data_IF_936577895011
#
_entry.id   IF_936577895011
#
_cell.length_a   1.000
_cell.length_b   1.000
_cell.length_c   1.000
_cell.angle_alpha   90.00
_cell.angle_beta   90.00
_cell.angle_gamma   90.00
#
_symmetry.space_group_name_H-M   'P 1'
#
loop_
_entity.id
_entity.type
_entity.pdbx_description
1 polymer ?
#
# COMPACT_ATOMS: atom_id res chain seq x y z
N UNK A 1 5.68 -32.14 -16.14
CA UNK A 1 5.88 -30.99 -15.91
C UNK A 1 4.92 -29.90 -16.49
N UNK A 2 4.41 -29.82 -17.76
CA UNK A 2 3.76 -28.72 -18.40
C UNK A 2 2.18 -29.22 -18.22
N UNK A 3 1.95 -30.72 -18.21
CA UNK A 3 0.44 -30.95 -17.96
C UNK A 3 0.39 -30.74 -16.24
N UNK A 4 1.57 -31.16 -15.63
CA UNK A 4 1.25 -31.22 -13.84
C UNK A 4 0.92 -29.73 -13.54
N UNK A 5 2.18 -28.32 -13.84
CA UNK A 5 1.85 -26.74 -13.86
C UNK A 5 0.00 -26.90 -14.21
N UNK A 6 -0.75 -27.31 -15.49
CA UNK A 6 -1.80 -27.32 -15.62
C UNK A 6 -2.70 -27.37 -14.85
N UNK A 7 -2.73 -28.66 -14.54
CA UNK A 7 -3.46 -29.33 -13.37
C UNK A 7 -3.32 -28.53 -11.77
N UNK A 8 -1.99 -27.91 -11.73
CA UNK A 8 -1.93 -27.70 -10.23
C UNK A 8 -2.14 -26.31 -10.05
N UNK A 9 -2.47 -25.46 -11.73
CA UNK A 9 -3.19 -24.08 -11.10
C UNK A 9 -4.22 -24.21 -11.90
N UNK A 10 -5.16 -25.15 -12.27
CA UNK A 10 -6.08 -25.05 -12.91
C UNK A 10 -7.53 -24.37 -12.19
N UNK A 11 -7.05 -24.65 -9.91
CA UNK A 11 -8.35 -23.66 -9.47
C UNK A 11 -8.43 -22.64 -9.77
N UNK A 12 -6.82 -21.58 -9.77
CA UNK A 12 -6.48 -20.27 -9.87
C UNK A 12 -7.51 -20.13 -11.20
N UNK A 13 -7.36 -20.53 -12.30
CA UNK A 13 -7.47 -20.31 -13.71
C UNK A 13 -9.58 -20.82 -13.63
N UNK A 14 -9.60 -21.60 -12.83
CA UNK A 14 -11.06 -21.61 -12.59
C UNK A 14 -11.89 -20.41 -12.01
N UNK A 15 -11.27 -20.00 -10.97
CA UNK A 15 -11.65 -19.17 -10.28
C UNK A 15 -11.59 -17.56 -11.55
N UNK A 16 -10.23 -17.17 -11.65
CA UNK A 16 -10.41 -16.39 -12.58
C UNK A 16 -11.63 -16.27 -13.43
N UNK A 17 -11.38 -17.50 -14.38
CA UNK A 17 -12.37 -17.70 -15.66
C UNK A 17 -13.79 -17.05 -14.95
N UNK A 18 -14.60 -17.92 -13.48
CA UNK A 18 -15.44 -17.66 -12.81
C UNK A 18 -15.97 -16.08 -12.43
N UNK A 19 -14.71 -15.37 -12.02
CA UNK A 19 -14.74 -13.75 -12.20
C UNK A 19 -14.89 -13.26 -12.98
N UNK A 20 -14.33 -13.38 -14.20
CA UNK A 20 -14.51 -13.08 -15.83
C UNK A 20 -16.48 -13.42 -16.22
N UNK A 21 -16.59 -14.43 -15.85
CA UNK A 21 -17.93 -14.51 -16.08
C UNK A 21 -18.83 -13.48 -15.26
N UNK A 22 -18.58 -13.25 -13.99
CA UNK A 22 -19.33 -12.98 -12.72
C UNK A 22 -19.07 -11.39 -13.58
N UNK A 23 -18.07 -10.69 -14.20
CA UNK A 23 -17.90 -9.46 -14.49
C UNK A 23 -18.84 -9.24 -15.67
N UNK A 24 -18.80 -9.93 -16.70
CA UNK A 24 -19.42 -9.97 -17.78
C UNK A 24 -21.13 -10.17 -17.57
N UNK A 25 -21.25 -10.45 -16.95
CA UNK A 25 -22.95 -11.10 -16.24
C UNK A 25 -23.37 -10.25 -15.45
N UNK A 26 -22.15 -9.41 -14.98
CA UNK A 26 -22.96 -8.37 -13.72
C UNK A 26 -22.50 -6.85 -14.03
N UNK A 27 -21.59 -7.08 -14.63
CA UNK A 27 -21.29 -5.75 -15.78
C UNK A 27 -20.31 -4.71 -14.29
N UNK A 28 -19.97 -5.12 -13.23
CA UNK A 28 -19.50 -4.43 -12.34
C UNK A 28 -18.75 -5.11 -11.61
N UNK A 29 -17.73 -4.80 -10.51
CA UNK A 29 -16.60 -5.65 -10.06
C UNK A 29 -17.80 -5.54 -8.82
N UNK A 30 -18.67 -5.28 -8.12
CA UNK A 30 -19.25 -5.24 -7.20
C UNK A 30 -21.07 -5.67 -7.33
N UNK A 31 -21.68 -6.15 -6.27
CA UNK A 31 -23.25 -6.68 -6.65
C UNK A 31 -23.92 -5.13 -6.38
N UNK A 32 -23.48 -4.19 -4.95
CA UNK A 32 -23.97 -3.30 -4.58
C UNK A 32 -23.43 -1.55 -4.59
N UNK A 33 -23.78 -1.04 -4.56
CA UNK A 33 -23.36 0.68 -5.04
C UNK A 33 -22.23 0.75 -5.55
N UNK A 34 -22.94 0.09 -7.12
CA UNK A 34 -21.64 0.14 -8.41
C UNK A 34 -21.07 1.47 -8.57
N UNK A 35 -21.87 2.20 -8.55
CA UNK A 35 -21.42 3.89 -8.50
C UNK A 35 -20.32 4.51 -7.93
N UNK A 36 -19.97 4.02 -6.72
CA UNK A 36 -19.17 4.07 -5.42
C UNK A 36 -18.43 3.47 -5.43
N UNK A 37 -18.17 2.25 -6.59
CA UNK A 37 -17.47 1.28 -6.76
C UNK A 37 -16.87 1.23 -8.21
N UNK A 38 -16.69 2.07 -8.81
CA UNK A 38 -16.43 2.02 -10.20
C UNK A 38 -15.03 1.96 -10.21
N UNK A 39 -14.51 1.06 -11.55
CA UNK A 39 -12.58 0.85 -11.17
C UNK A 39 -11.97 2.62 -11.47
N UNK A 40 -11.22 2.04 -11.17
CA UNK A 40 -10.66 3.90 -11.26
C UNK A 40 -9.05 3.47 -11.53
N UNK A 41 -8.36 4.91 -12.56
CA UNK A 41 -6.72 4.29 -12.30
C UNK A 41 -5.94 5.29 -11.19
N UNK A 42 -6.71 4.97 -9.82
CA UNK A 42 -5.76 5.32 -8.81
C UNK A 42 -4.08 5.19 -8.52
N UNK A 43 -3.68 5.52 -8.94
CA UNK A 43 -2.09 5.17 -9.40
C UNK A 43 -0.91 5.44 -8.20
N UNK A 44 -1.80 6.40 -7.48
CA UNK A 44 -1.21 7.06 -5.89
C UNK A 44 -1.15 6.09 -5.06
N UNK A 45 -2.44 5.02 -5.43
CA UNK A 45 -2.12 4.04 -4.30
C UNK A 45 -0.96 3.61 -4.10
N UNK A 46 -0.27 2.76 -5.09
CA UNK A 46 0.70 2.28 -4.93
C UNK A 46 2.00 3.64 -4.10
N UNK A 47 2.35 4.36 -4.22
CA UNK A 47 2.67 5.39 -3.79
C UNK A 47 2.71 5.22 -2.11
N UNK A 48 0.71 5.58 -1.76
CA UNK A 48 0.40 5.35 -0.52
C UNK A 48 1.05 4.06 0.15
N UNK A 49 0.80 3.33 -0.81
CA UNK A 49 1.09 1.63 0.09
C UNK A 49 2.58 1.49 0.52
N UNK A 50 3.61 2.35 -0.39
CA UNK A 50 4.67 1.88 -0.24
C UNK A 50 5.48 2.67 1.02
N UNK A 51 4.87 3.92 1.31
CA UNK A 51 5.03 4.20 2.14
C UNK A 51 4.55 3.94 3.73
N UNK A 52 3.33 3.30 3.89
CA UNK A 52 2.71 2.60 4.99
C UNK A 52 3.00 1.34 5.10
N UNK A 53 3.75 0.48 3.95
CA UNK A 53 4.26 -0.41 4.22
C UNK A 53 5.65 -0.58 4.48
N UNK A 54 6.32 0.82 4.69
CA UNK A 54 8.04 0.78 5.56
C UNK A 54 7.62 1.53 6.95
N UNK A 55 6.24 2.35 6.88
CA UNK A 55 5.91 2.64 7.95
C UNK A 55 5.82 1.74 8.98
N UNK A 56 4.88 0.45 8.74
CA UNK A 56 4.36 -0.90 9.36
C UNK A 56 5.78 -1.90 10.08
N UNK A 57 6.25 -1.34 8.68
CA UNK A 57 7.34 -2.31 8.92
C UNK A 57 8.93 -1.43 9.16
N UNK A 58 8.74 -0.39 9.87
CA UNK A 58 10.02 0.93 10.30
C UNK A 58 11.12 0.22 10.67
N UNK A 59 11.11 -0.65 11.73
CA UNK A 59 12.77 -1.56 12.15
C UNK A 59 13.02 -2.12 11.51
N UNK A 60 12.94 -2.48 10.12
CA UNK A 60 13.58 -2.99 8.83
C UNK A 60 14.02 -2.27 7.93
N UNK A 61 13.36 -0.90 7.64
CA UNK A 61 13.49 0.03 6.57
C UNK A 61 14.47 0.94 7.01
N UNK A 62 14.14 1.76 8.30
CA UNK A 62 14.81 2.82 9.02
C UNK A 62 15.72 2.26 9.76
N UNK A 63 17.14 1.72 9.45
CA UNK A 63 18.19 1.35 10.21
C UNK A 63 19.60 1.85 9.65
N UNK A 64 20.45 2.14 9.84
CA UNK A 64 22.38 2.49 9.32
C UNK A 64 22.52 1.71 8.48
N UNK A 65 22.52 0.37 8.67
CA UNK A 65 22.43 -0.91 7.46
C UNK A 65 21.99 -1.01 6.63
N UNK A 66 20.82 -0.64 6.50
CA UNK A 66 19.94 -0.89 5.47
C UNK A 66 19.90 0.24 4.64
N UNK A 67 20.05 1.54 5.26
CA UNK A 67 20.54 2.45 4.24
C UNK A 67 21.98 3.14 3.55
N UNK A 68 22.64 2.37 4.47
CA UNK A 68 24.33 2.19 3.74
C UNK A 68 24.43 1.30 2.57
N UNK A 69 23.46 -0.39 3.08
CA UNK A 69 23.20 -1.25 1.78
C UNK A 69 22.83 -0.65 0.15
N UNK A 70 21.53 0.14 0.44
CA UNK A 70 21.21 1.31 -0.21
C UNK A 70 21.92 1.81 -1.21
N UNK A 71 22.49 2.90 -0.15
CA UNK A 71 23.33 3.86 -0.82
C UNK A 71 24.27 3.10 -1.35
N UNK A 72 25.19 2.20 -1.29
CA UNK A 72 26.81 1.42 -1.94
C UNK A 72 25.77 0.66 -2.99
N UNK A 73 24.53 0.19 -2.90
CA UNK A 73 23.62 -0.32 -4.39
C UNK A 73 23.59 1.18 -5.58
N UNK A 74 23.17 1.92 -5.38
CA UNK A 74 23.01 2.70 -6.38
C UNK A 74 24.89 3.26 -6.87
N UNK A 75 25.84 3.12 -5.60
CA UNK A 75 27.05 3.90 -6.19
C UNK A 75 27.97 2.62 -7.19
N UNK A 76 27.52 1.38 -6.82
CA UNK A 76 28.34 0.81 -7.65
C UNK A 76 27.96 0.66 -9.11
N UNK A 77 26.14 1.08 -9.52
CA UNK A 77 25.78 1.00 -10.74
C UNK A 77 25.21 2.37 -10.87
N UNK A 78 26.53 3.21 -10.55
CA UNK A 78 25.85 4.78 -10.54
C UNK A 78 25.00 5.22 -11.54
N UNK A 79 24.98 5.08 -13.00
CA UNK A 79 24.42 5.21 -14.29
C UNK A 79 22.83 5.10 -14.26
N UNK A 80 22.78 3.40 -13.98
CA UNK A 80 22.01 2.83 -13.80
C UNK A 80 21.15 3.05 -12.76
N UNK A 81 21.85 3.03 -11.54
CA UNK A 81 21.17 3.91 -10.15
C UNK A 81 19.92 5.28 -10.40
N UNK A 82 21.35 5.85 -11.11
CA UNK A 82 20.83 7.67 -11.21
C UNK A 82 19.27 8.08 -12.00
N UNK A 83 19.52 6.86 -13.37
CA UNK A 83 18.63 6.85 -14.46
C UNK A 83 16.95 5.80 -13.75
N UNK A 84 17.13 5.09 -12.71
CA UNK A 84 16.27 4.29 -11.70
C UNK A 84 15.45 5.11 -11.09
N UNK A 85 16.19 6.05 -10.07
CA UNK A 85 16.08 6.82 -9.24
C UNK A 85 15.18 8.15 -10.09
N UNK A 86 15.89 8.76 -11.00
CA UNK A 86 15.08 9.94 -11.69
C UNK A 86 13.70 9.36 -12.50
N UNK A 87 13.49 8.12 -13.04
CA UNK A 87 12.58 7.43 -13.64
C UNK A 87 11.29 7.47 -12.38
N UNK A 88 11.54 6.84 -11.81
CA UNK A 88 11.19 6.06 -10.26
C UNK A 88 9.92 7.51 -10.04
N UNK A 89 11.36 8.73 -9.64
CA UNK A 89 10.70 10.07 -9.18
C UNK A 89 9.31 10.69 -10.16
N UNK A 90 10.17 10.67 -11.70
CA UNK A 90 8.76 11.33 -12.50
C UNK A 90 7.79 10.48 -12.57
N UNK A 91 8.05 8.98 -12.48
CA UNK A 91 6.53 8.11 -12.75
C UNK A 91 5.87 8.40 -10.88
N UNK A 92 6.57 8.69 -9.69
CA UNK A 92 5.60 8.99 -9.04
C UNK A 92 5.27 10.30 -8.76
N UNK A 93 5.84 11.44 -9.43
CA UNK A 93 5.11 12.78 -9.76
C UNK A 93 3.87 12.49 -10.69
N UNK A 94 4.36 11.41 -11.86
CA UNK A 94 3.23 12.19 -12.19
C UNK A 94 1.84 11.24 -11.89
N UNK A 95 2.17 10.06 -11.25
CA UNK A 95 1.13 8.95 -10.29
C UNK A 95 -0.08 10.23 -9.37
N UNK A 96 0.84 10.72 -8.09
CA UNK A 96 0.12 12.05 -7.67
C UNK A 96 -0.37 13.04 -8.28
N UNK A 97 0.21 13.55 -9.42
CA UNK A 97 -0.35 14.44 -9.88
C UNK A 97 -1.29 14.53 -10.58
N UNK A 98 -1.68 13.08 -11.91
CA UNK A 98 -2.62 12.97 -12.02
C UNK A 98 -3.84 11.85 -12.16
N UNK A 99 -3.36 10.76 -10.72
CA UNK A 99 -3.83 9.93 -10.45
C UNK A 99 -3.91 9.89 -8.59
N UNK A 100 -4.26 11.00 -8.21
CA UNK A 100 -4.54 11.11 -6.64
C UNK A 100 -5.86 11.60 -6.34
N UNK A 101 -6.55 10.20 -6.31
CA UNK A 101 -8.60 10.56 -5.99
C UNK A 101 -8.68 10.68 -5.14
N UNK A 102 -9.63 12.29 -4.53
CA UNK A 102 -9.67 12.24 -3.63
C UNK A 102 -11.88 11.01 -3.82
N UNK A 103 -11.37 10.23 -3.16
CA UNK A 103 -12.64 9.57 -2.91
C UNK A 103 -14.00 10.14 -2.12
N UNK A 104 -15.32 9.92 -2.81
CA UNK A 104 -16.13 10.88 -1.86
C UNK A 104 -16.44 10.31 -0.28
N UNK A 105 -16.58 9.11 -0.16
CA UNK A 105 -16.23 8.56 1.16
C UNK A 105 -15.24 8.98 2.23
N UNK A 106 -13.98 8.66 1.22
CA UNK A 106 -12.89 9.35 2.04
C UNK A 106 -13.04 10.94 2.74
N UNK A 107 -13.65 11.58 1.89
CA UNK A 107 -14.01 12.65 2.36
C UNK A 107 -15.31 13.24 3.32
N UNK A 108 -16.08 12.01 3.23
CA UNK A 108 -17.45 12.18 4.15
C UNK A 108 -17.62 11.53 5.43
N UNK A 109 -16.62 10.60 5.60
CA UNK A 109 -16.66 10.37 6.72
C UNK A 109 -14.91 10.22 7.43
N UNK A 110 -15.38 11.38 8.58
CA UNK A 110 -14.20 11.75 9.35
C UNK A 110 -14.00 10.51 10.67
N UNK A 111 -14.82 9.78 10.52
CA UNK A 111 -14.23 8.48 11.77
C UNK A 111 -13.13 7.49 11.49
N UNK A 112 -12.33 7.74 10.03
CA UNK A 112 -11.67 6.53 9.89
C UNK A 112 -10.26 7.40 9.97
N UNK A 113 -9.34 7.00 10.16
CA UNK A 113 -7.72 7.43 9.86
C UNK A 113 -7.40 7.98 8.58
N UNK A 114 -7.69 7.25 7.35
CA UNK A 114 -7.32 7.85 6.26
C UNK A 114 -7.89 9.03 5.72
N UNK A 115 -9.03 9.23 6.67
CA UNK A 115 -9.49 10.93 6.00
C UNK A 115 -8.60 11.49 6.81
N UNK A 116 -8.06 12.05 7.98
CA UNK A 116 -6.84 12.08 8.35
C UNK A 116 -5.78 12.22 7.69
N UNK A 117 -5.44 10.94 7.08
CA UNK A 117 -3.76 10.98 6.69
C UNK A 117 -4.23 12.10 5.10
N UNK A 118 -5.40 11.60 4.46
CA UNK A 118 -5.90 13.03 3.16
C UNK A 118 -5.73 13.81 3.41
N UNK A 119 -6.66 14.73 4.55
CA UNK A 119 -6.56 15.83 4.88
C UNK A 119 -5.64 16.72 5.70
N UNK A 120 -4.87 16.34 6.67
CA UNK A 120 -3.95 16.85 6.78
C UNK A 120 -2.21 16.01 6.83
N UNK A 121 -2.26 15.56 5.83
CA UNK A 121 -0.56 15.22 5.20
C UNK A 121 -0.49 15.21 3.67
N UNK A 122 -1.32 14.74 2.87
CA UNK A 122 -1.42 14.10 1.75
C UNK A 122 -2.27 15.93 0.93
N UNK A 123 -3.07 16.29 1.24
CA UNK A 123 -3.42 17.66 1.01
C UNK A 123 -3.43 18.99 1.62
N UNK A 124 -2.44 18.39 2.97
CA UNK A 124 -2.33 19.83 3.67
C UNK A 124 -2.22 20.96 3.20
N UNK A 125 -1.40 21.13 2.15
CA UNK A 125 -1.19 22.27 0.88
C UNK A 125 -0.99 21.82 0.05
N UNK A 126 -1.31 22.86 -1.02
CA UNK A 126 -0.94 22.05 -2.26
C UNK A 126 0.01 21.58 -2.86
N UNK A 127 1.59 21.64 -2.38
CA UNK A 127 2.65 20.85 -2.67
C UNK A 127 2.78 19.75 -2.09
N UNK A 128 2.13 19.19 -0.63
CA UNK A 128 2.23 18.26 0.29
C UNK A 128 2.73 16.93 -0.82
N UNK A 129 1.70 16.83 -1.56
CA UNK A 129 1.61 15.36 -2.19
C UNK A 129 2.92 15.37 -3.41
N UNK A 130 3.34 16.05 -3.32
CA UNK A 130 4.84 16.39 -4.26
C UNK A 130 5.85 16.26 -3.33
N UNK A 131 5.80 16.39 -2.56
CA UNK A 131 7.06 16.75 -1.16
C UNK A 131 7.09 15.43 -0.45
N UNK A 132 6.38 14.94 -0.36
CA UNK A 132 5.80 12.97 -0.31
C UNK A 132 6.71 12.19 -1.40
N UNK A 133 6.99 12.38 -2.47
CA UNK A 133 7.46 11.88 -3.94
C UNK A 133 8.44 10.72 -3.35
N UNK A 134 10.27 11.97 -2.69
CA UNK A 134 10.77 11.46 -2.17
C UNK A 134 11.42 10.28 -0.95
N UNK A 135 9.85 10.26 -0.26
CA UNK A 135 9.77 9.37 0.90
C UNK A 135 9.12 7.99 -0.18
N UNK A 136 7.92 7.80 -0.80
CA UNK A 136 8.32 7.10 -2.16
C UNK A 136 8.50 6.61 -2.63
N UNK A 137 9.33 7.08 -3.36
CA UNK A 137 10.84 6.71 -3.95
C UNK A 137 11.59 6.24 -2.91
N UNK A 138 11.98 6.25 -2.29
CA UNK A 138 12.62 5.75 -0.97
C UNK A 138 12.07 4.63 -0.29
N UNK A 139 10.58 4.45 -0.42
CA UNK A 139 10.32 2.95 0.40
C UNK A 139 10.14 2.04 -0.36
N UNK A 140 9.74 2.34 -2.36
CA UNK A 140 10.03 1.18 -3.04
C UNK A 140 11.63 0.19 -2.97
N UNK A 141 12.30 1.60 -3.25
CA UNK A 141 13.82 1.20 -3.59
C UNK A 141 14.00 0.20 -2.30
N UNK A 142 13.62 0.85 -1.23
CA UNK A 142 13.96 -0.07 0.27
C UNK A 142 13.23 -1.22 0.02
N UNK A 143 11.81 -1.66 -0.29
CA UNK A 143 11.20 -2.81 -0.05
C UNK A 143 11.76 -3.82 -1.32
N UNK A 144 12.30 -3.52 -2.32
CA UNK A 144 12.92 -4.01 -3.59
C UNK A 144 14.27 -4.77 -3.21
N UNK A 145 15.17 -3.55 -2.20
CA UNK A 145 16.42 -4.03 -1.62
C UNK A 145 16.37 -5.36 -1.06
N UNK A 146 15.12 -5.28 0.11
CA UNK A 146 15.10 -6.26 1.35
C UNK A 146 14.63 -7.23 0.39
N UNK A 147 13.53 -7.40 -0.59
CA UNK A 147 13.07 -8.64 -1.32
C UNK A 147 14.01 -9.18 -2.22
N UNK A 148 15.30 -8.57 -2.47
CA UNK A 148 16.03 -8.88 -3.54
C UNK A 148 17.08 -9.46 -2.53
N UNK A 149 16.94 -9.12 -1.54
CA UNK A 149 17.86 -10.35 -0.54
C UNK A 149 17.40 -12.11 -0.38
N UNK A 150 16.87 -11.77 -0.76
CA UNK A 150 15.76 -13.15 -0.78
C UNK A 150 15.31 -14.17 -1.87
N UNK A 151 14.72 -13.34 -2.38
CA UNK A 151 13.91 -13.22 -4.19
C UNK A 151 14.33 -12.97 -5.03
N UNK A 152 13.83 -14.23 -6.10
CA UNK A 152 14.18 -13.69 -7.71
C UNK A 152 14.07 -12.74 -8.31
N UNK A 153 14.84 -11.49 -9.00
CA UNK A 153 14.49 -10.33 -9.38
C UNK A 153 12.56 -10.26 -10.08
N UNK A 154 12.31 -11.56 -11.05
CA UNK A 154 11.55 -11.49 -11.43
C UNK A 154 9.86 -11.62 -10.52
N UNK A 155 10.59 -12.56 -9.54
CA UNK A 155 9.54 -12.20 -8.56
C UNK A 155 9.20 -11.47 -7.42
N UNK A 156 10.02 -10.49 -7.57
CA UNK A 156 9.78 -8.48 -6.98
C UNK A 156 9.35 -8.18 -8.24
N UNK A 157 9.34 -8.47 -9.59
CA UNK A 157 8.58 -7.67 -10.83
C UNK A 157 7.17 -8.76 -10.38
N UNK A 158 7.02 -9.41 -10.82
CA UNK A 158 5.48 -10.31 -10.31
C UNK A 158 4.66 -9.83 -8.65
N UNK A 159 5.43 -9.47 -7.91
CA UNK A 159 5.08 -8.96 -6.77
C UNK A 159 4.35 -7.26 -7.31
N UNK A 160 5.71 -6.66 -7.57
CA UNK A 160 5.37 -5.01 -8.03
C UNK A 160 3.98 -5.27 -8.97
N UNK A 161 3.93 -5.50 -10.07
CA UNK A 161 2.56 -5.79 -10.44
C UNK A 161 1.23 -6.52 -10.03
N UNK A 162 1.24 -7.75 -9.19
CA UNK A 162 0.37 -8.25 -8.84
C UNK A 162 -0.31 -6.76 -7.79
N UNK A 163 0.51 -6.37 -6.97
CA UNK A 163 0.13 -5.22 -6.11
C UNK A 163 -0.52 -4.20 -6.73
N UNK A 164 0.27 -3.35 -7.74
CA UNK A 164 -0.14 -2.88 -8.65
C UNK A 164 -1.79 -3.14 -9.21
N UNK A 165 -1.88 -4.18 -9.91
CA UNK A 165 -3.48 -4.96 -10.39
C UNK A 165 -4.36 -4.74 -9.31
N UNK A 166 -4.14 -4.83 -7.68
CA UNK A 166 -5.24 -4.97 -6.43
C UNK A 166 -5.34 -3.79 -6.21
N UNK A 167 -3.86 -2.54 -6.33
CA UNK A 167 -4.18 -1.23 -5.98
C UNK A 167 -4.94 0.00 -6.64
N UNK A 168 -4.25 0.04 -8.17
CA UNK A 168 -4.96 0.74 -8.90
C UNK A 168 -6.04 1.20 -8.96
N UNK A 169 -6.91 -0.04 -9.60
CA UNK A 169 -8.36 -0.24 -9.15
C UNK A 169 -9.00 0.53 -8.21
N UNK A 170 -9.22 0.57 -6.95
CA UNK A 170 -9.58 0.69 -5.57
C UNK A 170 -8.84 2.37 -5.60
N UNK A 171 -10.45 2.96 -5.59
CA UNK A 171 -10.11 4.54 -5.71
C UNK A 171 -10.16 5.13 -3.92
N UNK A 172 -10.93 4.22 -3.25
CA UNK A 172 -10.61 4.59 -1.67
C UNK A 172 -9.41 4.48 -1.08
N UNK A 173 -8.97 5.09 -0.29
CA UNK A 173 -7.84 4.61 0.19
C UNK A 173 -8.30 4.20 1.60
N UNK A 174 -7.79 3.01 1.89
CA UNK A 174 -8.16 2.19 3.28
C UNK A 174 -6.86 1.45 3.61
N UNK A 175 -6.72 1.02 4.62
CA UNK A 175 -5.52 0.46 4.94
C UNK A 175 -5.79 -1.24 5.01
N UNK A 176 -7.05 -2.26 4.86
CA UNK A 176 -7.36 -2.95 4.71
C UNK A 176 -6.80 -3.45 3.19
N UNK A 177 -6.78 -2.77 2.28
CA UNK A 177 -6.48 -2.97 0.71
C UNK A 177 -5.19 -3.05 0.45
N UNK A 178 -4.26 -2.47 1.93
CA UNK A 178 -2.73 -3.15 1.79
C UNK A 178 -2.38 -4.17 2.23
N UNK A 179 -3.36 -4.92 3.04
CA UNK A 179 -3.09 -5.70 4.33
C UNK A 179 -2.58 -6.89 3.47
N UNK A 180 -2.80 -7.09 2.13
CA UNK A 180 -2.21 -8.86 1.93
C UNK A 180 -1.26 -8.44 0.89
N UNK A 181 -1.02 -7.49 -0.02
CA UNK A 181 0.12 -6.97 -0.59
C UNK A 181 1.33 -6.90 0.57
N UNK A 182 1.00 -6.46 1.93
CA UNK A 182 2.54 -6.16 2.73
C UNK A 182 2.60 -7.42 3.34
N UNK A 183 1.42 -8.43 3.94
CA UNK A 183 2.14 -9.79 4.73
C UNK A 183 2.92 -10.37 3.18
N UNK A 184 2.55 -10.55 2.00
CA UNK A 184 3.62 -11.12 0.83
C UNK A 184 4.70 -10.26 1.15
N UNK A 185 4.90 -9.13 1.31
CA UNK A 185 6.14 -8.69 1.00
C UNK A 185 7.17 -9.08 2.50
N UNK A 186 6.33 -8.76 3.68
CA UNK A 186 6.78 -9.65 5.12
C UNK A 186 7.59 -10.94 4.80
N UNK A 187 6.20 -12.15 4.90
CA UNK A 187 6.87 -13.78 4.61
C UNK A 187 7.65 -13.78 3.41
N UNK A 188 7.91 -12.94 2.29
CA UNK A 188 9.40 -12.77 1.46
C UNK A 188 10.53 -12.75 1.67
N UNK A 189 10.24 -11.67 2.68
CA UNK A 189 11.68 -11.10 3.06
C UNK A 189 12.41 -12.22 4.25
N UNK A 190 13.80 -13.06 4.27
CA UNK A 190 14.12 -13.44 5.29
C UNK A 190 15.12 -12.84 6.12
N UNK A 191 13.60 -12.40 7.32
CA UNK A 191 14.26 -11.03 8.51
C UNK A 191 14.34 -12.37 9.54
N UNK A 192 15.70 -12.43 10.09
CA UNK A 192 15.69 -13.36 11.04
C UNK A 192 16.30 -12.69 12.14
N UNK A 193 16.38 -11.15 11.94
CA UNK A 193 16.36 -10.17 13.34
C UNK A 193 15.32 -10.62 14.52
N UNK A 194 15.82 -10.71 15.54
CA UNK A 194 14.80 -10.84 16.93
C UNK A 194 14.41 -9.70 17.30
N UNK A 195 15.47 -8.33 17.27
CA UNK A 195 15.36 -6.98 17.64
C UNK A 195 14.58 -6.59 16.75
N UNK A 196 14.01 -6.41 15.69
CA UNK A 196 13.61 -5.82 14.44
C UNK A 196 12.14 -6.20 14.99
N UNK A 197 11.86 -8.17 15.35
CA UNK A 197 10.12 -8.45 15.00
C UNK A 197 9.99 -7.97 16.77
N UNK A 198 10.70 -7.97 17.61
CA UNK A 198 10.42 -7.03 19.16
C UNK A 198 9.87 -5.52 18.76
N UNK A 199 10.62 -4.61 18.45
CA UNK A 199 9.87 -3.68 17.72
C UNK A 199 8.70 -3.45 17.01
N UNK A 200 8.70 -4.13 15.81
CA UNK A 200 7.27 -4.39 15.11
C UNK A 200 6.27 -4.83 16.04
N UNK A 201 6.71 -6.06 17.19
CA UNK A 201 5.57 -6.14 17.77
C UNK A 201 5.54 -5.19 18.68
N UNK A 202 6.59 -4.29 19.76
CA UNK A 202 5.63 -3.00 20.36
C UNK A 202 5.02 -1.88 19.01
N UNK A 203 5.15 -1.78 18.27
CA UNK A 203 4.86 -0.59 17.30
C UNK A 203 3.53 -0.99 17.15
N UNK A 204 3.06 -2.21 16.97
CA UNK A 204 1.50 -2.73 16.49
C UNK A 204 0.99 -2.78 17.74
N UNK A 205 1.45 -3.40 18.78
CA UNK A 205 0.93 -3.12 20.31
C UNK A 205 0.52 -1.57 20.60
N UNK A 206 1.16 -0.69 19.97
CA UNK A 206 1.26 0.95 20.45
C UNK A 206 0.27 1.28 19.71
N UNK A 207 -0.22 1.23 18.32
CA UNK A 207 -0.94 1.48 17.46
C UNK A 207 -2.47 0.84 17.64
N UNK A 208 -2.77 -0.73 18.30
CA UNK A 208 -3.61 -1.01 18.18
C UNK A 208 -4.36 -0.56 19.84
N UNK A 209 -3.31 -0.18 20.94
CA UNK A 209 -3.88 0.57 22.25
C UNK A 209 -4.23 1.80 21.67
N UNK A 210 -3.65 2.53 20.74
CA UNK A 210 -3.72 3.84 20.74
C UNK A 210 -5.30 3.92 19.91
N UNK A 211 -5.98 3.04 19.04
CA UNK A 211 -6.79 2.53 18.37
C UNK A 211 -7.53 2.24 19.14
N UNK A 212 -7.61 1.36 19.90
CA UNK A 212 -8.97 1.06 20.86
C UNK A 212 -9.18 2.16 21.77
N UNK A 213 -8.18 2.94 22.58
CA UNK A 213 -8.67 3.96 23.20
C UNK A 213 -9.25 5.17 22.52
N UNK A 214 -8.57 5.45 21.28
CA UNK A 214 -9.86 6.29 20.88
C UNK A 214 -11.00 5.73 20.43
N UNK A 215 -11.48 4.79 20.52
CA UNK A 215 -12.58 4.60 20.12
C UNK A 215 -13.69 4.12 21.13
N UNK A 216 -12.80 3.56 22.62
CA UNK A 216 -13.54 3.61 23.37
C UNK A 216 -13.82 4.75 24.71
N UNK A 217 -12.62 5.50 24.66
CA UNK A 217 -12.97 6.60 25.25
C UNK A 217 -12.86 8.09 24.59
N UNK A 218 -13.07 8.14 22.87
CA UNK A 218 -13.32 9.44 22.26
C UNK A 218 -14.33 9.62 21.08
N UNK A 219 -15.67 8.80 21.93
CA UNK A 219 -17.11 8.98 21.34
C UNK A 219 -16.88 10.75 21.21
N UNK A 220 -17.68 10.78 19.81
CA UNK A 220 -18.28 12.24 19.50
C UNK A 220 -19.86 12.08 18.86
N UNK A 221 -20.49 12.96 18.71
CA UNK A 221 -21.54 13.15 18.26
C UNK A 221 -21.61 14.27 16.92
N UNK A 222 -22.09 13.75 15.77
CA UNK A 222 -22.73 15.14 14.78
C UNK A 222 -23.65 15.32 14.87
N UNK A 223 -24.54 16.26 14.77
CA UNK A 223 -25.53 16.99 14.91
C UNK A 223 -26.95 16.78 13.90
N UNK A 224 -26.13 15.75 12.64
CA UNK A 224 -27.16 15.03 11.70
C UNK A 224 -27.26 13.73 11.76
N UNK A 225 -26.85 13.05 12.33
CA UNK A 225 -26.70 11.50 12.59
C UNK A 225 -27.45 11.34 14.33
N UNK A 226 -28.04 10.79 14.69
CA UNK A 226 -28.70 10.36 15.43
C UNK A 226 -27.55 9.33 16.29
N UNK A 227 -27.23 9.16 17.24
CA UNK A 227 -26.32 8.13 18.22
C UNK A 227 -24.79 8.80 18.33
N UNK A 228 -24.01 7.78 19.68
CA UNK A 228 -22.73 7.75 19.30
C UNK A 228 -21.98 7.68 18.33
N UNK A 229 -20.92 8.91 17.69
CA UNK A 229 -19.70 7.99 17.19
C UNK A 229 -18.45 7.28 17.63
N UNK A 230 -17.92 6.80 16.91
CA UNK A 230 -16.91 6.62 17.18
C UNK A 230 -15.60 6.02 16.26
N UNK A 231 -14.73 6.47 16.85
CA UNK A 231 -13.16 6.42 15.71
C UNK A 231 -12.85 5.27 15.06
N UNK A 232 -12.44 4.84 13.90
CA UNK A 232 -12.05 3.28 13.58
C UNK A 232 -11.30 3.71 12.67
N UNK A 233 -10.93 2.46 12.30
CA UNK A 233 -9.67 2.26 11.36
C UNK A 233 -10.32 2.36 10.12
#
# INVERSE_FOLDING_TARGET
MKWELLVSFSPFFFVLLAFVAFLLWNGSVVLGAKEAHAVSPHFAQIMYFSIVSTLFAAPLHFTIGHALDLFQSFWKNRLLGFLLLFLASIASLLSVHFFSIAHPYLLADNRHYTFYLWRKIIIFHWSMKYLLVPFYVYSWFSIFRLLGKTRMRIWTLVYFFATSAVLIPAPLIEFRYYTIPFYFFILHTSINDSRSWLLIGILYTVLNAFTMTMFLFRPFHWDHVPGVQRFIW
#
